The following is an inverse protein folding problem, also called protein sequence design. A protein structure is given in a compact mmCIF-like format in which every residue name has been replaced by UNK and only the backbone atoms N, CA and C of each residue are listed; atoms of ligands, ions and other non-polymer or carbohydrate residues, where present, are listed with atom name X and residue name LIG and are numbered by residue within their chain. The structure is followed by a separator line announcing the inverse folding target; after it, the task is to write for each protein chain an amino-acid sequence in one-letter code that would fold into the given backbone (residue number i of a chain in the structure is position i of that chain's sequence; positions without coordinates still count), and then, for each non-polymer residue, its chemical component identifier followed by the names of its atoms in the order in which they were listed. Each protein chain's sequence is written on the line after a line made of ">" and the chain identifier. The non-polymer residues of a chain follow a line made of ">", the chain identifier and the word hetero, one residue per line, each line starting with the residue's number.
data_IF_828697389955
#
_entry.id   IF_828697389955
#
_cell.length_a   1.000
_cell.length_b   1.000
_cell.length_c   1.000
_cell.angle_alpha   90.00
_cell.angle_beta   90.00
_cell.angle_gamma   90.00
#
_symmetry.space_group_name_H-M   'P 1'
#
loop_
_entity.id
_entity.type
_entity.pdbx_description
1 polymer ?
#
# COMPACT_ATOMS: atom_id res chain seq x y z
N UNK A 1 3.68 4.55 13.14
CA UNK A 1 3.07 5.32 12.30
C UNK A 1 1.99 5.06 10.94
N UNK A 2 1.79 6.07 10.29
CA UNK A 2 0.84 5.36 9.18
C UNK A 2 1.87 4.83 7.87
N UNK A 3 1.47 3.95 7.30
CA UNK A 3 1.95 3.36 6.03
C UNK A 3 1.51 3.89 5.05
N UNK A 4 2.52 4.43 4.13
CA UNK A 4 2.20 4.83 2.94
C UNK A 4 2.54 4.40 1.58
N UNK A 5 1.45 4.43 0.83
CA UNK A 5 1.68 3.57 -0.62
C UNK A 5 2.91 4.50 -1.37
N UNK A 6 4.06 3.95 -1.54
CA UNK A 6 5.03 4.41 -2.69
C UNK A 6 5.07 4.13 -4.09
N UNK A 7 4.53 2.68 -4.34
CA UNK A 7 4.55 2.04 -5.71
C UNK A 7 3.95 1.02 -5.52
N UNK A 8 3.23 1.14 -6.78
CA UNK A 8 2.69 -0.18 -7.37
C UNK A 8 3.30 -0.83 -8.40
N UNK A 9 4.40 -2.52 -7.92
CA UNK A 9 5.17 -2.99 -9.00
C UNK A 9 4.08 -3.83 -9.99
N UNK A 10 3.11 -4.50 -9.29
CA UNK A 10 2.18 -4.81 -10.29
C UNK A 10 0.97 -4.86 -9.93
N UNK A 11 -0.51 -4.99 -10.90
CA UNK A 11 -1.97 -5.19 -10.43
C UNK A 11 -2.03 -6.19 -11.46
N UNK A 12 -2.57 -6.96 -11.43
CA UNK A 12 -3.60 -8.13 -12.00
C UNK A 12 -5.49 -7.64 -11.64
N UNK A 13 -6.38 -8.20 -12.50
CA UNK A 13 -7.41 -8.62 -12.51
C UNK A 13 -7.89 -10.04 -13.08
N UNK A 14 -8.59 -10.31 -12.09
CA UNK A 14 -9.57 -11.61 -12.51
C UNK A 14 -10.88 -11.61 -12.64
N UNK A 15 -11.86 -12.26 -13.27
CA UNK A 15 -13.16 -11.91 -13.30
C UNK A 15 -13.91 -13.04 -13.21
N UNK A 16 -13.49 -13.81 -12.15
CA UNK A 16 -14.39 -14.86 -11.91
C UNK A 16 -14.80 -14.73 -10.64
N UNK A 17 -16.30 -14.81 -10.97
CA UNK A 17 -17.48 -15.03 -9.62
C UNK A 17 -17.51 -13.69 -9.00
N UNK A 18 -16.90 -12.33 -9.69
CA UNK A 18 -16.95 -11.19 -9.18
C UNK A 18 -15.63 -10.70 -9.93
N UNK A 19 -14.90 -9.11 -9.65
CA UNK A 19 -14.04 -8.70 -10.06
C UNK A 19 -12.64 -9.05 -8.73
N UNK A 20 -11.56 -9.57 -8.67
CA UNK A 20 -10.96 -10.22 -7.78
C UNK A 20 -9.61 -9.18 -8.61
N UNK A 21 -8.57 -8.23 -7.94
CA UNK A 21 -7.73 -7.45 -8.15
C UNK A 21 -6.95 -7.90 -7.25
N UNK A 22 -5.32 -8.13 -7.52
CA UNK A 22 -4.39 -8.46 -6.60
C UNK A 22 -3.52 -7.30 -7.62
N UNK A 23 -2.89 -6.59 -5.95
CA UNK A 23 -1.58 -5.61 -5.96
C UNK A 23 -0.56 -6.18 -5.29
N UNK A 24 0.51 -5.67 -5.91
CA UNK A 24 1.95 -6.07 -5.19
C UNK A 24 2.32 -4.60 -5.22
N UNK A 25 2.48 -4.02 -3.39
CA UNK A 25 2.48 -2.66 -3.58
C UNK A 25 3.60 -2.19 -2.57
N UNK A 26 4.83 -1.59 -2.56
CA UNK A 26 5.29 -0.75 -1.71
C UNK A 26 4.95 0.25 -0.80
N UNK A 27 5.12 0.04 0.27
CA UNK A 27 5.22 0.70 1.71
C UNK A 27 6.16 1.20 2.18
N UNK A 28 6.13 2.92 2.49
CA UNK A 28 6.95 3.15 3.49
C UNK A 28 6.26 3.80 4.32
N UNK A 29 7.26 4.42 5.42
CA UNK A 29 6.47 4.63 6.92
C UNK A 29 6.82 6.46 6.74
N UNK A 30 5.36 6.63 6.59
CA UNK A 30 5.14 8.32 6.80
C UNK A 30 5.54 8.80 8.41
N UNK A 31 5.65 10.22 8.43
CA UNK A 31 5.80 11.18 9.61
C UNK A 31 4.61 11.29 10.22
N UNK A 32 3.49 10.69 9.76
CA UNK A 32 2.17 10.79 10.74
C UNK A 32 2.02 9.18 11.55
N UNK A 33 1.34 9.46 13.06
CA UNK A 33 0.88 8.63 13.43
C UNK A 33 -0.43 8.33 13.53
N UNK A 34 -0.69 6.93 13.80
CA UNK A 34 -1.92 6.57 13.80
C UNK A 34 -3.11 7.05 14.31
N UNK A 35 -4.28 7.62 13.86
CA UNK A 35 -5.19 8.14 15.42
C UNK A 35 -4.84 9.54 15.27
N UNK A 36 -3.93 10.54 14.37
CA UNK A 36 -4.09 11.72 14.63
C UNK A 36 -4.55 12.28 13.55
N UNK A 37 -5.22 11.67 12.52
CA UNK A 37 -6.20 11.76 11.16
C UNK A 37 -6.93 10.96 11.14
N UNK A 38 -7.88 11.24 10.72
CA UNK A 38 -8.88 10.42 10.07
C UNK A 38 -8.39 10.12 8.62
N UNK A 39 -9.40 8.27 8.40
CA UNK A 39 -8.65 7.93 7.11
C UNK A 39 -8.69 8.88 5.75
N UNK A 40 -9.98 9.66 5.70
CA UNK A 40 -10.21 10.32 4.63
C UNK A 40 -9.36 11.91 4.48
N UNK A 41 -8.81 12.28 5.62
CA UNK A 41 -7.89 13.64 5.77
C UNK A 41 -6.20 13.02 5.36
N UNK A 42 -5.85 11.62 5.30
CA UNK A 42 -4.97 11.57 4.63
C UNK A 42 -4.39 11.57 3.40
N UNK A 43 -4.08 12.45 3.06
CA UNK A 43 -3.26 13.29 2.09
C UNK A 43 -1.95 12.81 1.76
N UNK A 44 -1.79 12.98 0.42
CA UNK A 44 -0.01 13.25 0.38
C UNK A 44 0.41 14.75 0.83
N UNK A 45 -0.12 15.13 1.10
CA UNK A 45 0.47 16.77 1.39
C UNK A 45 0.64 16.96 2.86
N UNK A 46 -0.50 16.27 3.65
CA UNK A 46 -0.66 16.45 4.96
C UNK A 46 0.48 15.53 5.11
N UNK A 47 0.89 14.08 5.09
CA UNK A 47 1.55 12.97 5.32
C UNK A 47 2.63 12.71 4.34
N UNK A 48 3.81 13.78 4.71
CA UNK A 48 5.09 13.01 3.77
C UNK A 48 5.60 11.77 4.51
N UNK A 49 6.48 11.36 3.79
CA UNK A 49 7.63 10.18 3.65
C UNK A 49 8.51 10.48 4.68
N UNK A 50 8.47 9.78 5.91
CA UNK A 50 9.58 10.42 6.99
C UNK A 50 11.03 10.38 5.83
N UNK A 51 11.81 11.31 6.15
CA UNK A 51 12.82 11.68 5.85
C UNK A 51 13.34 11.01 4.38
N UNK A 52 13.50 11.75 3.57
CA UNK A 52 14.06 11.36 2.21
C UNK A 52 13.51 10.57 0.69
N UNK A 53 12.45 10.03 1.22
CA UNK A 53 11.30 10.01 0.17
C UNK A 53 12.07 7.86 -0.70
N UNK A 54 11.33 7.65 -1.77
CA UNK A 54 11.68 6.43 -2.00
C UNK A 54 13.51 5.77 -2.75
N UNK A 55 14.22 6.65 -1.96
CA UNK A 55 15.12 6.51 -2.05
C UNK A 55 16.55 6.73 -0.89
N UNK A 56 16.05 7.48 0.40
CA UNK A 56 16.63 7.64 1.40
C UNK A 56 17.72 6.25 1.62
N UNK A 57 18.83 6.43 1.44
CA UNK A 57 20.12 5.36 2.07
C UNK A 57 19.62 5.11 3.61
N UNK A 58 18.89 3.47 4.27
CA UNK A 58 18.69 3.09 4.93
C UNK A 58 17.51 3.16 5.18
N UNK A 59 16.43 3.52 4.88
CA UNK A 59 14.77 3.56 4.46
C UNK A 59 15.03 1.50 3.94
N UNK A 60 13.86 1.26 4.83
CA UNK A 60 13.41 0.26 4.38
C UNK A 60 11.65 -0.08 4.46
N UNK A 61 11.66 -0.17 2.86
CA UNK A 61 9.50 -0.48 2.52
C UNK A 61 9.55 -1.77 2.69
N UNK A 62 8.34 -1.72 2.51
CA UNK A 62 7.60 -3.08 3.01
C UNK A 62 6.48 -3.51 1.80
N UNK A 63 6.73 -4.81 0.96
CA UNK A 63 5.93 -5.38 -0.32
C UNK A 63 4.89 -5.74 0.50
N UNK A 64 3.86 -5.43 0.00
CA UNK A 64 2.36 -6.22 0.29
C UNK A 64 1.90 -6.37 -1.01
N UNK A 65 1.35 -7.98 -0.96
CA UNK A 65 0.07 -8.27 -1.50
C UNK A 65 -1.20 -8.02 -1.25
N UNK A 66 -1.90 -7.30 -1.62
CA UNK A 66 -3.08 -6.83 -1.64
C UNK A 66 -4.29 -7.45 -2.79
N UNK A 67 -5.05 -8.14 -2.30
CA UNK A 67 -6.14 -8.65 -2.94
C UNK A 67 -7.06 -7.81 -2.47
N UNK A 68 -8.13 -7.68 -3.20
CA UNK A 68 -9.58 -6.72 -3.23
C UNK A 68 -10.30 -7.69 -4.15
N UNK A 69 -11.31 -8.35 -3.24
CA UNK A 69 -12.30 -8.68 -4.50
C UNK A 69 -13.75 -8.02 -4.38
N UNK A 70 -14.25 -7.87 -5.05
CA UNK A 70 -15.35 -7.11 -5.61
C UNK A 70 -16.80 -8.05 -6.19
N UNK A 71 -17.47 -7.39 -5.72
CA UNK A 71 -18.71 -7.94 -6.45
C UNK A 71 -19.90 -7.11 -6.22
N UNK A 72 -20.13 -5.90 -7.47
CA UNK A 72 -20.57 -4.34 -7.39
C UNK A 72 -22.03 -5.31 -7.23
N UNK A 73 -22.42 -6.09 -7.90
CA UNK A 73 -24.14 -6.67 -7.55
C UNK A 73 -24.70 -6.63 -6.58
N UNK A 74 -23.43 -7.10 -5.35
CA UNK A 74 -24.18 -7.77 -4.40
C UNK A 74 -23.65 -6.79 -2.87
N UNK A 75 -23.06 -5.55 -3.84
CA UNK A 75 -22.35 -4.55 -2.72
C UNK A 75 -21.35 -5.41 -1.68
N UNK A 76 -20.62 -6.21 -1.94
CA UNK A 76 -19.49 -7.16 -1.25
C UNK A 76 -18.15 -6.96 -1.59
N UNK A 77 -17.12 -6.44 -0.87
CA UNK A 77 -15.83 -5.95 -0.58
C UNK A 77 -15.08 -6.83 0.25
N UNK A 78 -14.24 -7.56 -0.19
CA UNK A 78 -13.28 -8.06 0.88
C UNK A 78 -12.05 -8.17 0.33
N UNK A 79 -11.08 -7.48 1.29
CA UNK A 79 -9.94 -7.31 1.48
C UNK A 79 -8.98 -7.92 2.06
N UNK A 80 -8.07 -8.68 1.21
CA UNK A 80 -6.96 -9.59 1.96
C UNK A 80 -5.45 -8.74 1.89
N UNK A 81 -4.83 -8.62 3.08
CA UNK A 81 -3.32 -7.98 3.04
C UNK A 81 -2.70 -9.21 3.38
N UNK A 82 -1.56 -9.38 2.47
CA UNK A 82 -0.24 -10.02 2.97
C UNK A 82 1.08 -9.54 2.89
N UNK A 83 1.64 -9.23 4.27
CA UNK A 83 3.34 -8.74 3.90
C UNK A 83 4.36 -9.84 2.96
N UNK A 84 4.77 -9.56 1.80
CA UNK A 84 5.62 -10.25 1.40
C UNK A 84 6.92 -9.94 2.09
N UNK A 85 7.81 -9.40 1.53
CA UNK A 85 8.77 -8.86 2.58
C UNK A 85 9.30 -7.43 2.73
N UNK A 86 10.13 -7.23 3.35
CA UNK A 86 11.22 -6.02 3.39
C UNK A 86 11.58 -5.70 2.42
N UNK A 87 11.87 -4.51 1.89
CA UNK A 87 13.04 -4.21 0.55
C UNK A 87 13.85 -3.11 0.86
N UNK A 88 14.84 -2.90 0.71
CA UNK A 88 15.58 -1.53 0.95
C UNK A 88 15.59 -0.69 -0.08
N UNK A 89 16.21 0.89 -0.03
CA UNK A 89 15.94 1.70 -0.57
C UNK A 89 16.92 1.63 -1.67
N UNK A 90 18.13 0.82 -2.11
CA UNK A 90 18.89 0.89 -2.80
C UNK A 90 18.84 -1.04 -3.64
N UNK A 91 17.62 -1.53 -3.26
CA UNK A 91 17.04 -2.52 -4.14
C UNK A 91 16.94 -2.28 -5.77
N UNK A 92 16.60 -2.90 -6.62
CA UNK A 92 16.08 -2.31 -8.24
C UNK A 92 15.17 -3.53 -7.85
N UNK A 93 13.53 -2.94 -8.02
CA UNK A 93 12.56 -3.17 -7.90
C UNK A 93 11.91 -3.75 -9.36
#
# INVERSE_FOLDING_TARGET
>A
MIARCTLVLKATSQVVAGVKYTFEVLYGESTCKKGDFLAADLNATNCQLKSGGRRAVGFVFKLYEVELWEKPWENFEQFNVKKLRNVAADEEL
#
